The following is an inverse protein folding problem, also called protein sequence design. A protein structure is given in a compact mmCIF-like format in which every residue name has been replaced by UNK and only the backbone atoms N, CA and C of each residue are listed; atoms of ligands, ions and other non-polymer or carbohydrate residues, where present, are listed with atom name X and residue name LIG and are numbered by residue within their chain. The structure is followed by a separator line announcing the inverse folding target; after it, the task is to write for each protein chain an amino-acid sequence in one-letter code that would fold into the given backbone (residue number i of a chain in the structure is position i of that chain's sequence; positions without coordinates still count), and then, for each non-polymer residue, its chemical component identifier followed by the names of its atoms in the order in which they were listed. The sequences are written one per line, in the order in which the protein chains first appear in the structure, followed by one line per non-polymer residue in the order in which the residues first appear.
data_IF_320717647325
#
_entry.id   IF_320717647325
#
_cell.length_a   1.000
_cell.length_b   1.000
_cell.length_c   1.000
_cell.angle_alpha   90.00
_cell.angle_beta   90.00
_cell.angle_gamma   90.00
#
_symmetry.space_group_name_H-M   'P 1'
#
loop_
_entity.id
_entity.type
_entity.pdbx_description
1 polymer ?
#
# COMPACT_ATOMS: atom_id res chain seq x y z
N UNK A 1 -19.37 -24.94 -18.20
CA UNK A 1 -18.16 -24.23 -17.38
C UNK A 1 -18.17 -23.52 -17.38
N UNK A 2 -18.23 -22.34 -15.79
CA UNK A 2 -18.60 -20.93 -16.06
C UNK A 2 -16.60 -20.16 -16.61
N UNK A 3 -16.95 -18.74 -16.26
CA UNK A 3 -15.46 -18.31 -16.59
C UNK A 3 -14.28 -18.52 -15.57
N UNK A 4 -14.25 -18.84 -14.43
CA UNK A 4 -13.44 -19.47 -13.47
C UNK A 4 -12.76 -20.41 -13.71
N UNK A 5 -13.79 -21.64 -14.13
CA UNK A 5 -13.22 -23.14 -13.90
C UNK A 5 -12.55 -23.05 -15.42
N UNK A 6 -12.82 -22.18 -16.76
CA UNK A 6 -12.27 -22.11 -18.00
C UNK A 6 -10.57 -21.03 -17.58
N UNK A 7 -10.83 -20.67 -16.44
CA UNK A 7 -9.21 -19.65 -16.19
C UNK A 7 -8.14 -20.67 -15.49
N UNK A 8 -9.35 -21.73 -14.41
CA UNK A 8 -8.00 -22.78 -13.67
C UNK A 8 -7.74 -23.16 -14.61
N UNK A 9 -8.71 -23.89 -15.79
CA UNK A 9 -8.22 -25.16 -16.68
C UNK A 9 -7.15 -24.26 -17.18
N UNK A 10 -6.95 -23.18 -17.78
CA UNK A 10 -6.10 -23.07 -18.75
C UNK A 10 -5.10 -22.32 -17.91
N UNK A 11 -4.89 -22.25 -16.57
CA UNK A 11 -3.44 -21.84 -15.79
C UNK A 11 -3.54 -23.58 -15.64
N UNK A 12 -3.62 -24.79 -15.38
CA UNK A 12 -3.27 -26.04 -15.49
C UNK A 12 -2.63 -26.48 -16.76
N UNK A 13 -3.16 -25.86 -17.81
CA UNK A 13 -2.93 -26.52 -18.76
C UNK A 13 -1.29 -25.91 -19.19
N UNK A 14 -1.30 -24.10 -19.18
CA UNK A 14 -0.25 -23.64 -19.26
C UNK A 14 1.04 -24.19 -18.50
N UNK A 15 0.80 -25.01 -17.11
CA UNK A 15 1.81 -25.23 -16.53
C UNK A 15 2.03 -27.00 -16.73
N UNK A 16 1.64 -27.62 -17.52
CA UNK A 16 1.57 -28.79 -17.90
C UNK A 16 2.65 -29.32 -17.86
N UNK A 17 3.43 -30.32 -17.28
CA UNK A 17 4.63 -30.83 -17.25
C UNK A 17 5.21 -31.06 -18.33
N UNK A 18 4.36 -31.70 -19.25
CA UNK A 18 4.94 -32.80 -20.63
C UNK A 18 4.81 -31.22 -21.93
N UNK A 19 3.36 -30.84 -21.98
CA UNK A 19 2.75 -29.68 -22.87
C UNK A 19 3.01 -28.37 -22.83
N UNK A 20 2.97 -28.01 -21.22
CA UNK A 20 3.23 -26.24 -20.66
C UNK A 20 3.69 -25.93 -21.46
N UNK A 21 3.42 -24.21 -21.24
CA UNK A 21 4.46 -23.11 -21.61
C UNK A 21 6.03 -23.20 -21.00
N UNK A 22 6.91 -22.98 -21.49
CA UNK A 22 8.42 -23.19 -20.73
C UNK A 22 8.86 -21.60 -19.72
N UNK A 23 7.98 -20.90 -19.82
CA UNK A 23 8.45 -19.63 -19.32
C UNK A 23 7.19 -20.09 -17.71
N UNK A 24 5.66 -20.52 -17.92
CA UNK A 24 4.92 -20.65 -17.26
C UNK A 24 5.39 -21.99 -15.96
N UNK A 25 6.21 -22.62 -16.93
CA UNK A 25 6.09 -23.53 -15.57
C UNK A 25 7.27 -23.86 -15.04
N UNK A 26 8.61 -22.64 -15.54
CA UNK A 26 9.68 -22.57 -14.23
C UNK A 26 9.31 -21.73 -13.25
N UNK A 27 8.28 -20.49 -13.22
CA UNK A 27 7.79 -19.73 -12.60
C UNK A 27 7.78 -20.31 -10.80
N UNK A 28 7.92 -19.76 -10.07
CA UNK A 28 8.03 -20.49 -8.52
C UNK A 28 6.93 -19.38 -7.48
N UNK A 29 6.79 -19.50 -6.39
CA UNK A 29 6.64 -18.31 -5.97
C UNK A 29 6.89 -17.05 -5.57
N UNK A 30 8.64 -17.37 -5.45
CA UNK A 30 8.73 -15.75 -5.17
C UNK A 30 9.44 -15.16 -6.40
N UNK A 31 9.14 -15.79 -7.72
CA UNK A 31 8.99 -14.95 -9.09
C UNK A 31 7.92 -14.17 -9.46
N UNK A 32 7.01 -14.82 -9.11
CA UNK A 32 5.51 -14.34 -9.25
C UNK A 32 5.22 -13.03 -8.23
N UNK A 33 6.07 -13.49 -7.39
CA UNK A 33 5.81 -11.93 -6.11
C UNK A 33 6.14 -10.68 -6.53
N UNK A 34 7.08 -10.15 -7.51
CA UNK A 34 7.13 -8.62 -8.28
C UNK A 34 6.11 -8.71 -8.94
N UNK A 35 5.52 -9.15 -9.88
CA UNK A 35 4.68 -8.96 -10.46
C UNK A 35 3.17 -9.31 -9.92
N UNK A 36 3.02 -9.73 -9.02
CA UNK A 36 2.05 -9.57 -7.87
C UNK A 36 1.56 -8.13 -7.14
N UNK A 37 3.05 -7.54 -6.87
CA UNK A 37 3.10 -6.14 -6.19
C UNK A 37 2.61 -5.06 -7.23
N UNK A 38 3.49 -5.49 -9.09
CA UNK A 38 3.26 -4.51 -9.73
C UNK A 38 1.71 -4.48 -10.14
N UNK A 39 1.07 -5.35 -10.54
CA UNK A 39 -0.57 -5.89 -10.85
C UNK A 39 -1.25 -4.82 -9.47
N UNK A 40 -0.72 -4.91 -8.62
CA UNK A 40 -1.59 -4.05 -7.46
C UNK A 40 -1.56 -2.81 -7.49
N UNK A 41 -0.19 -2.35 -8.09
CA UNK A 41 -0.31 -1.13 -8.50
C UNK A 41 -0.97 -0.28 -9.81
N UNK A 42 -1.06 -1.10 -10.39
CA UNK A 42 -2.14 -0.93 -11.94
C UNK A 42 -3.07 -0.74 -11.10
N UNK A 43 -3.77 -1.61 -10.58
CA UNK A 43 -5.09 -1.61 -10.46
C UNK A 43 -5.52 -0.24 -9.62
N UNK A 44 -4.42 0.05 -8.80
CA UNK A 44 -4.27 1.45 -8.15
C UNK A 44 -4.48 2.31 -8.99
N UNK A 45 -3.94 2.55 -9.80
CA UNK A 45 -3.39 3.88 -11.12
C UNK A 45 -5.04 3.82 -12.35
N UNK A 46 -5.57 2.74 -12.05
CA UNK A 46 -7.03 2.20 -12.99
C UNK A 46 -8.25 3.12 -12.13
N UNK A 47 -8.25 2.80 -10.58
CA UNK A 47 -9.08 3.51 -9.82
C UNK A 47 -8.92 4.67 -9.81
N UNK A 48 -7.19 5.45 -9.67
CA UNK A 48 -7.32 6.53 -9.66
C UNK A 48 -7.74 7.51 -10.96
N UNK A 49 -7.33 6.80 -12.18
CA UNK A 49 -7.92 7.58 -13.44
C UNK A 49 -9.38 7.07 -13.61
N UNK A 50 -10.19 6.56 -12.99
CA UNK A 50 -11.79 6.48 -13.35
C UNK A 50 -11.50 5.35 -14.28
N UNK A 51 -10.89 4.71 -14.65
CA UNK A 51 -11.04 3.98 -15.97
C UNK A 51 -10.80 2.56 -15.75
N UNK A 52 -12.90 2.44 -15.81
CA UNK A 52 -12.86 1.03 -15.81
C UNK A 52 -13.24 -0.07 -16.60
N UNK A 53 -12.72 0.20 -17.93
CA UNK A 53 -11.77 -0.79 -19.14
C UNK A 53 -10.88 -1.71 -18.56
N UNK A 54 -9.71 -0.65 -18.15
CA UNK A 54 -8.68 -0.77 -17.82
C UNK A 54 -9.07 -1.85 -16.62
N UNK A 55 -9.76 -1.09 -15.56
CA UNK A 55 -9.87 -1.74 -13.90
C UNK A 55 -10.35 -3.17 -14.42
N UNK A 56 -11.03 -3.50 -15.20
CA UNK A 56 -11.25 -4.72 -15.71
C UNK A 56 -10.18 -5.56 -15.96
N UNK A 57 -9.62 -5.30 -16.84
CA UNK A 57 -8.23 -5.85 -17.00
C UNK A 57 -7.29 -6.52 -15.91
N UNK A 58 -6.72 -4.85 -15.41
CA UNK A 58 -6.03 -5.28 -14.49
C UNK A 58 -6.45 -6.30 -13.13
N UNK A 59 -8.03 -6.22 -12.73
CA UNK A 59 -8.50 -6.81 -11.67
C UNK A 59 -8.22 -8.67 -12.17
N UNK A 60 -7.93 -8.69 -13.64
CA UNK A 60 -7.94 -10.00 -14.54
C UNK A 60 -6.65 -10.51 -13.94
N UNK A 61 -5.62 -9.94 -14.45
CA UNK A 61 -4.18 -9.87 -13.98
C UNK A 61 -4.26 -10.27 -13.12
N UNK A 62 -4.75 -9.59 -11.72
CA UNK A 62 -4.07 -9.72 -9.81
C UNK A 62 -5.59 -11.10 -10.34
N UNK A 63 -6.46 -11.24 -10.43
CA UNK A 63 -6.84 -13.04 -10.23
C UNK A 63 -6.65 -13.59 -10.69
N UNK A 64 -5.25 -13.48 -12.17
CA UNK A 64 -4.49 -14.73 -12.60
C UNK A 64 -3.33 -14.93 -11.45
N UNK A 65 -2.63 -13.82 -11.12
CA UNK A 65 -1.55 -14.02 -9.86
C UNK A 65 -2.45 -15.24 -8.70
N UNK A 66 -3.42 -15.21 -8.26
CA UNK A 66 -4.16 -15.39 -7.17
C UNK A 66 -4.60 -17.43 -8.03
N UNK A 67 -4.94 -17.02 -8.74
CA UNK A 67 -4.84 -18.75 -9.45
C UNK A 67 -3.08 -19.25 -10.01
N UNK A 68 -2.57 -18.53 -10.02
CA UNK A 68 -1.14 -19.09 -10.50
C UNK A 68 -0.14 -19.75 -8.87
N UNK A 69 -0.89 -18.63 -8.29
CA UNK A 69 -0.41 -19.68 -6.35
C UNK A 69 -0.85 -20.33 -6.42
N UNK A 70 -1.83 -20.94 -6.87
CA UNK A 70 -3.25 -21.64 -6.20
C UNK A 70 -2.78 -23.20 -7.04
N UNK A 71 -2.50 -22.69 -8.28
CA UNK A 71 -2.20 -24.12 -9.51
C UNK A 71 -0.10 -24.63 -8.74
N UNK A 72 0.35 -23.54 -8.26
CA UNK A 72 1.69 -23.91 -7.63
C UNK A 72 1.67 -24.72 -6.67
N UNK A 73 0.54 -24.24 -5.22
CA UNK A 73 0.48 -24.74 -4.37
C UNK A 73 -0.17 -26.05 -4.27
N UNK A 74 -1.25 -26.17 -5.40
CA UNK A 74 -1.74 -27.65 -5.90
C UNK A 74 -0.69 -28.61 -6.33
N UNK A 75 0.04 -28.15 -7.21
CA UNK A 75 1.50 -29.15 -8.00
C UNK A 75 2.14 -29.75 -6.46
N UNK A 76 2.41 -28.79 -5.44
CA UNK A 76 3.20 -29.46 -4.33
C UNK A 76 2.55 -30.13 -2.95
N UNK A 77 1.02 -30.00 -3.51
CA UNK A 77 -0.33 -31.06 -2.37
C UNK A 77 0.00 -30.16 -1.35
N UNK A 78 -0.15 -28.79 -1.19
CA UNK A 78 -0.62 -27.62 -0.24
C UNK A 78 -1.67 -27.16 -0.20
N UNK A 79 -2.12 -26.91 -0.82
CA UNK A 79 -3.52 -26.17 -1.13
C UNK A 79 -4.53 -26.38 -2.71
N UNK A 80 -5.37 -25.66 -2.77
CA UNK A 80 -5.98 -25.62 -3.85
C UNK A 80 -6.45 -24.10 -4.18
N UNK A 81 -7.19 -23.72 -5.15
CA UNK A 81 -7.97 -22.53 -5.44
C UNK A 81 -9.20 -22.64 -4.48
N UNK A 82 -9.78 -23.40 -4.54
CA UNK A 82 -10.98 -23.63 -3.82
C UNK A 82 -10.65 -23.87 -2.01
N UNK A 83 -9.84 -24.41 -1.54
CA UNK A 83 -9.43 -23.90 -0.75
C UNK A 83 -9.25 -22.84 -0.12
N UNK A 84 -8.41 -21.83 -1.19
CA UNK A 84 -8.44 -20.29 -0.66
C UNK A 84 -9.58 -19.94 -0.72
N UNK A 85 -10.82 -20.04 -1.40
CA UNK A 85 -11.81 -19.67 -1.58
C UNK A 85 -12.78 -19.96 -0.15
N UNK A 86 -12.69 -20.89 0.49
CA UNK A 86 -13.45 -21.75 1.58
C UNK A 86 -12.87 -20.88 2.98
N UNK A 87 -11.36 -20.90 2.72
CA UNK A 87 -10.70 -19.96 4.10
C UNK A 87 -11.05 -18.42 3.86
N UNK A 88 -11.28 -17.82 3.27
CA UNK A 88 -12.03 -16.65 2.84
C UNK A 88 -13.53 -16.36 3.48
N UNK A 89 -14.31 -17.62 2.67
CA UNK A 89 -15.16 -17.38 3.14
C UNK A 89 -15.79 -17.90 4.77
N UNK A 90 -15.13 -18.69 5.22
CA UNK A 90 -14.97 -19.08 6.78
C UNK A 90 -14.82 -17.78 7.36
N UNK A 91 -13.63 -17.30 7.03
CA UNK A 91 -13.07 -15.67 7.88
C UNK A 91 -14.39 -15.25 7.56
N UNK A 92 -14.82 -14.12 6.61
CA UNK A 92 -16.19 -13.36 6.21
C UNK A 92 -17.24 -13.40 6.96
N UNK A 93 -17.40 -14.96 7.03
CA UNK A 93 -18.86 -15.60 7.66
C UNK A 93 -18.61 -14.70 9.23
N UNK A 94 -17.19 -15.68 9.64
CA UNK A 94 -17.09 -15.42 10.97
C UNK A 94 -16.82 -13.95 11.28
N UNK A 95 -16.19 -12.87 10.61
CA UNK A 95 -16.18 -11.67 11.28
C UNK A 95 -17.61 -10.42 10.43
N UNK A 96 -18.29 -11.46 10.01
CA UNK A 96 -19.48 -10.39 10.25
C UNK A 96 -21.04 -11.18 10.59
N UNK A 97 -20.95 -11.56 12.04
CA UNK A 97 -22.31 -11.93 12.67
C UNK A 97 -23.55 -11.33 12.64
N UNK A 98 -23.34 -10.50 12.37
CA UNK A 98 -24.46 -9.43 11.79
C UNK A 98 -24.49 -9.62 10.80
N UNK A 99 -24.42 -10.27 9.65
CA UNK A 99 -25.25 -10.34 8.41
C UNK A 99 -25.18 -11.99 8.39
N UNK A 100 -24.13 -12.75 8.72
CA UNK A 100 -24.26 -14.54 8.50
C UNK A 100 -24.80 -15.11 9.84
N UNK A 101 -24.73 -14.51 11.34
CA UNK A 101 -25.22 -14.56 12.50
C UNK A 101 -26.61 -14.19 12.60
N UNK A 102 -27.22 -14.17 14.37
CA UNK A 102 -27.84 -13.59 15.01
C UNK A 102 -27.84 -12.52 15.64
N UNK A 103 -26.10 -11.35 15.49
CA UNK A 103 -25.49 -10.83 16.65
C UNK A 103 -26.10 -9.22 15.52
N UNK A 104 -27.00 -8.10 15.97
CA UNK A 104 -26.93 -7.26 15.49
C UNK A 104 -25.84 -5.73 15.16
N UNK A 105 -25.34 -5.02 14.33
CA UNK A 105 -25.06 -4.06 14.31
C UNK A 105 -25.54 -2.65 14.01
N UNK A 106 -25.78 -1.64 14.71
CA UNK A 106 -26.87 -0.39 14.59
C UNK A 106 -26.18 0.49 13.30
N UNK A 107 -24.85 0.52 13.90
CA UNK A 107 -23.97 1.43 12.85
C UNK A 107 -22.73 1.08 12.38
N UNK A 108 -21.98 1.34 11.79
CA UNK A 108 -20.84 1.56 11.07
C UNK A 108 -19.59 1.61 11.89
N UNK A 109 -19.18 2.43 12.88
CA UNK A 109 -18.48 2.37 13.84
C UNK A 109 -18.79 1.13 14.82
N UNK A 110 -19.75 0.41 15.20
CA UNK A 110 -19.88 -0.81 15.73
C UNK A 110 -19.27 -2.06 15.30
N UNK A 111 -19.86 -1.77 13.84
CA UNK A 111 -18.84 -3.40 12.76
C UNK A 111 -17.50 -2.85 12.97
N UNK A 112 -17.19 -2.09 12.48
CA UNK A 112 -15.43 -1.47 12.73
C UNK A 112 -15.02 -2.25 13.83
N UNK A 113 -15.28 -1.72 15.03
CA UNK A 113 -15.02 -2.41 16.20
C UNK A 113 -14.66 -3.92 16.80
N UNK A 114 -16.08 -4.33 16.26
CA UNK A 114 -16.22 -5.99 16.22
C UNK A 114 -15.01 -6.46 15.57
N UNK A 115 -15.20 -5.92 14.08
CA UNK A 115 -13.98 -6.35 13.55
C UNK A 115 -12.54 -6.86 13.79
N UNK A 116 -11.83 -5.20 14.27
CA UNK A 116 -10.79 -5.19 14.63
C UNK A 116 -10.98 -6.10 15.99
N UNK A 117 -11.83 -6.40 16.91
CA UNK A 117 -12.08 -7.02 17.95
C UNK A 117 -11.94 -8.96 17.87
N UNK A 118 -12.60 -8.90 16.77
CA UNK A 118 -12.32 -10.65 16.37
C UNK A 118 -10.87 -10.84 15.59
N UNK A 119 -10.27 -10.16 15.00
CA UNK A 119 -8.79 -10.16 14.44
C UNK A 119 -7.91 -9.92 15.80
N UNK A 120 -8.28 -9.37 16.51
CA UNK A 120 -7.17 -9.40 17.61
C UNK A 120 -7.17 -10.59 18.37
N UNK A 121 -8.76 -11.22 18.92
CA UNK A 121 -8.93 -12.79 19.28
C UNK A 121 -8.05 -13.77 18.01
N UNK A 122 -8.44 -13.62 16.99
CA UNK A 122 -7.52 -14.58 16.03
C UNK A 122 -5.80 -14.75 16.04
N UNK A 123 -5.54 -13.23 16.28
CA UNK A 123 -3.72 -13.70 16.88
C UNK A 123 -3.58 -13.63 18.42
N UNK A 124 -4.33 -13.84 18.84
CA UNK A 124 -4.14 -14.42 20.35
C UNK A 124 -4.28 -16.08 20.29
N UNK A 125 -5.14 -16.40 19.41
CA UNK A 125 -5.02 -17.91 18.84
C UNK A 125 -3.85 -18.36 17.90
N UNK A 126 -3.18 -17.76 17.58
CA UNK A 126 -1.61 -18.16 16.67
C UNK A 126 -0.26 -18.28 17.25
N UNK A 127 -0.55 -18.21 18.72
CA UNK A 127 0.76 -18.16 19.67
C UNK A 127 2.06 -16.85 19.58
N UNK A 128 1.04 -16.00 19.43
CA UNK A 128 1.95 -14.97 18.87
C UNK A 128 2.28 -13.92 19.99
N UNK A 129 3.78 -13.91 20.31
CA UNK A 129 4.25 -13.08 21.75
C UNK A 129 4.19 -11.76 21.48
N UNK A 130 4.18 -11.18 20.92
CA UNK A 130 4.19 -9.92 20.22
C UNK A 130 3.26 -9.22 19.44
N UNK A 131 2.96 -7.86 20.31
CA UNK A 131 1.65 -7.28 19.20
C UNK A 131 2.34 -6.94 17.84
N UNK A 132 3.59 -6.90 17.65
CA UNK A 132 4.20 -6.85 16.13
C UNK A 132 4.61 -7.97 15.29
N UNK A 133 3.82 -9.56 15.90
CA UNK A 133 4.38 -10.17 15.34
C UNK A 133 2.92 -10.12 14.22
N UNK A 134 3.38 -10.89 12.67
CA UNK A 134 2.45 -10.90 11.84
C UNK A 134 2.18 -9.29 11.07
N UNK A 135 3.73 -8.20 10.78
CA UNK A 135 3.78 -7.50 10.30
C UNK A 135 5.08 -7.39 8.87
N UNK A 136 4.59 -8.09 7.67
CA UNK A 136 5.19 -8.02 6.84
C UNK A 136 6.13 -7.24 6.52
N UNK A 137 7.48 -7.92 6.44
CA UNK A 137 8.52 -7.26 6.31
C UNK A 137 8.45 -6.35 4.60
N UNK A 138 8.55 -6.87 3.98
CA UNK A 138 8.27 -6.55 2.30
C UNK A 138 6.75 -5.26 2.36
N UNK A 139 6.53 -5.05 3.25
CA UNK A 139 5.62 -3.29 3.44
C UNK A 139 6.44 -2.45 2.80
N UNK A 140 5.92 -1.04 2.20
CA UNK A 140 6.24 -0.35 2.00
C UNK A 140 6.67 0.46 3.66
N UNK A 141 7.47 1.18 3.27
CA UNK A 141 8.04 2.02 4.76
C UNK A 141 7.04 2.61 5.30
N UNK A 142 6.30 3.63 4.72
CA UNK A 142 4.90 4.45 5.41
C UNK A 142 3.48 3.97 5.95
N UNK A 143 3.65 2.05 5.02
CA UNK A 143 2.62 1.66 5.22
C UNK A 143 3.01 0.59 6.76
N UNK A 144 4.27 -0.13 6.46
CA UNK A 144 4.77 -0.25 7.70
C UNK A 144 4.78 0.00 9.14
N UNK A 145 5.67 1.43 9.09
CA UNK A 145 5.29 2.44 10.08
C UNK A 145 3.89 3.06 10.57
N UNK A 146 2.88 3.03 9.84
CA UNK A 146 1.38 2.96 10.25
C UNK A 146 0.94 1.49 10.90
N UNK A 147 1.23 0.51 10.59
CA UNK A 147 0.54 -0.97 11.10
C UNK A 147 1.54 -1.13 12.40
N UNK A 148 2.67 -0.50 12.34
CA UNK A 148 3.22 -0.53 13.58
C UNK A 148 2.51 0.24 14.59
N UNK A 149 2.55 1.56 14.65
CA UNK A 149 1.50 2.39 15.29
C UNK A 149 0.67 1.79 15.79
N UNK A 150 -0.72 1.32 14.63
CA UNK A 150 -1.59 0.86 14.93
C UNK A 150 -1.71 -0.43 15.86
N UNK A 151 -0.89 -1.31 15.56
CA UNK A 151 -0.63 -2.32 16.97
C UNK A 151 -0.33 -2.13 18.08
N UNK A 152 0.90 -0.85 18.40
CA UNK A 152 0.95 -0.51 19.40
C UNK A 152 -0.23 0.06 20.07
N UNK A 153 -1.18 1.07 19.20
CA UNK A 153 -1.97 1.63 19.91
C UNK A 153 -3.34 0.94 20.24
N UNK A 154 -3.73 -0.25 19.79
CA UNK A 154 -4.34 -1.36 19.99
C UNK A 154 -4.16 -2.12 21.97
N UNK A 155 -2.91 -2.07 22.20
CA UNK A 155 -2.28 -2.35 23.75
C UNK A 155 -1.90 -0.80 24.46
N UNK A 156 -2.68 -0.02 24.04
CA UNK A 156 -2.81 1.34 25.12
C UNK A 156 -1.68 2.32 24.49
N UNK A 157 -0.54 1.79 23.96
CA UNK A 157 0.70 2.78 23.61
C UNK A 157 0.02 3.67 22.50
N UNK A 158 -0.62 4.86 22.80
CA UNK A 158 -1.11 5.73 22.31
C UNK A 158 -1.41 7.03 22.22
N UNK A 159 -0.87 8.44 21.75
CA UNK A 159 -1.71 9.99 22.43
C UNK A 159 -2.94 9.72 22.64
N UNK A 160 -3.09 10.40 23.30
CA UNK A 160 -4.62 10.72 23.38
C UNK A 160 -5.42 12.31 22.59
N UNK A 161 -4.40 13.19 22.60
CA UNK A 161 -5.02 14.42 21.89
C UNK A 161 -4.14 14.49 20.50
N UNK A 162 -3.97 15.37 19.72
CA UNK A 162 -3.22 15.46 18.24
C UNK A 162 -1.88 16.84 18.79
N UNK A 163 -2.11 17.16 19.78
CA UNK A 163 -0.85 18.44 20.43
C UNK A 163 0.36 17.81 20.42
N UNK A 164 0.61 16.64 21.59
CA UNK A 164 1.28 16.02 21.31
C UNK A 164 2.35 15.48 20.46
N UNK A 165 1.89 14.72 19.32
CA UNK A 165 1.89 14.39 18.13
C UNK A 165 2.35 15.22 17.82
N UNK A 166 1.99 16.59 16.70
CA UNK A 166 2.55 17.46 16.33
C UNK A 166 3.93 17.70 17.24
N UNK A 167 3.99 18.05 18.14
CA UNK A 167 5.11 18.44 19.44
C UNK A 167 6.27 17.49 18.98
N UNK A 168 5.69 16.51 18.58
CA UNK A 168 6.55 15.39 18.18
C UNK A 168 7.28 15.34 16.82
N UNK A 169 6.77 15.71 16.25
CA UNK A 169 6.92 15.95 14.71
C UNK A 169 7.86 17.21 14.97
N UNK A 170 8.01 18.24 15.51
CA UNK A 170 8.52 19.86 15.78
C UNK A 170 9.83 19.17 16.52
N UNK A 171 9.79 18.27 17.25
CA UNK A 171 11.23 17.72 18.11
C UNK A 171 12.08 16.90 17.54
N UNK A 172 11.59 15.92 16.58
CA UNK A 172 12.38 15.50 15.10
C UNK A 172 12.50 16.15 14.42
N UNK A 173 11.76 17.05 13.75
CA UNK A 173 12.54 18.30 12.89
C UNK A 173 14.19 19.27 13.55
N UNK A 174 13.42 19.46 14.85
CA UNK A 174 15.15 19.93 15.60
C UNK A 174 16.20 18.97 15.63
N UNK A 175 16.02 17.64 15.96
CA UNK A 175 16.89 16.26 16.23
C UNK A 175 17.73 16.61 14.80
N UNK A 176 16.93 16.47 13.76
CA UNK A 176 17.39 16.28 12.58
C UNK A 176 18.52 17.45 12.12
N UNK A 177 17.67 18.67 12.62
CA UNK A 177 18.23 19.93 12.29
C UNK A 177 19.60 20.23 13.04
N UNK A 178 19.54 19.28 14.26
CA UNK A 178 20.97 19.39 14.97
C UNK A 178 21.75 18.80 14.64
N UNK A 179 21.63 17.39 14.17
CA UNK A 179 22.61 16.15 13.73
C UNK A 179 23.24 17.38 12.59
N UNK A 180 22.51 17.57 11.62
CA UNK A 180 22.94 18.15 10.13
C UNK A 180 23.60 19.30 10.23
N UNK A 181 23.71 20.27 11.50
CA UNK A 181 24.28 21.42 11.92
C UNK A 181 26.18 21.33 12.90
N UNK A 182 26.38 19.80 13.09
CA UNK A 182 27.42 19.08 13.59
C UNK A 182 28.48 19.84 13.02
N UNK A 183 29.79 20.07 13.50
CA UNK A 183 30.72 20.50 12.94
C UNK A 183 31.70 19.79 12.02
N UNK A 184 31.33 17.80 12.66
CA UNK A 184 31.17 16.74 11.96
C UNK A 184 29.96 16.29 11.69
N UNK A 185 29.70 16.13 10.56
CA UNK A 185 28.56 15.48 10.52
C UNK A 185 28.41 13.71 10.55
N UNK A 186 27.79 12.61 11.85
CA UNK A 186 27.39 11.80 11.81
C UNK A 186 26.72 10.98 11.11
N UNK A 187 27.09 10.68 9.52
CA UNK A 187 26.06 10.37 8.52
C UNK A 187 24.93 9.24 9.32
N UNK A 188 25.13 8.45 10.12
CA UNK A 188 24.22 7.10 10.34
C UNK A 188 23.38 8.47 11.35
N UNK A 189 23.90 8.73 12.67
CA UNK A 189 22.83 9.14 13.37
C UNK A 189 22.13 10.50 12.81
N UNK A 190 22.29 10.93 11.54
CA UNK A 190 21.77 11.79 10.62
C UNK A 190 20.34 11.11 9.82
N UNK A 191 20.71 9.78 9.71
CA UNK A 191 19.76 8.66 8.82
C UNK A 191 18.89 8.53 9.94
N UNK A 192 19.31 7.68 11.34
CA UNK A 192 18.45 7.63 12.00
C UNK A 192 17.50 8.68 12.75
N UNK A 193 18.18 9.74 12.93
CA UNK A 193 16.81 11.16 13.13
C UNK A 193 16.05 11.35 12.06
N UNK A 194 16.29 11.44 10.71
CA UNK A 194 15.19 11.23 9.63
C UNK A 194 14.25 10.27 9.50
N UNK A 195 14.73 8.85 10.16
CA UNK A 195 14.12 7.81 9.94
C UNK A 195 12.86 8.28 11.23
N UNK A 196 13.25 9.04 12.42
CA UNK A 196 12.11 8.89 13.65
C UNK A 196 11.24 10.58 13.05
N UNK A 197 12.09 11.58 12.56
CA UNK A 197 10.91 11.85 11.69
C UNK A 197 10.36 11.68 10.71
N UNK A 198 10.07 10.88 9.71
CA UNK A 198 9.72 10.02 8.84
C UNK A 198 8.38 9.33 9.40
N UNK A 199 8.79 8.68 11.03
CA UNK A 199 8.38 7.73 11.65
C UNK A 199 6.86 8.87 12.46
N UNK A 200 7.25 9.77 13.01
CA UNK A 200 7.34 11.11 13.82
C UNK A 200 5.86 11.75 12.51
N UNK A 201 6.27 12.01 11.14
CA UNK A 201 4.81 12.21 10.43
C UNK A 201 3.51 11.37 10.31
N UNK A 202 4.42 9.88 9.85
CA UNK A 202 3.41 8.91 9.95
C UNK A 202 2.43 9.05 10.69
N UNK A 203 2.63 9.32 12.28
CA UNK A 203 1.87 9.56 13.06
C UNK A 203 1.18 10.30 13.45
N UNK A 204 1.73 11.60 12.81
CA UNK A 204 0.66 12.60 12.82
C UNK A 204 -0.64 12.36 11.59
N UNK A 205 -0.14 11.80 10.24
CA UNK A 205 -1.24 11.49 9.07
C UNK A 205 -2.41 10.01 9.98
N UNK A 206 -1.59 9.51 10.31
CA UNK A 206 -2.18 8.58 11.17
C UNK A 206 -3.65 9.10 12.19
N UNK A 207 -3.18 10.04 13.23
CA UNK A 207 -4.16 10.68 13.79
C UNK A 207 -5.11 11.78 13.14
N UNK A 208 -4.62 12.24 12.00
CA UNK A 208 -5.24 12.83 11.31
C UNK A 208 -6.20 11.97 10.76
N UNK A 209 -6.44 10.73 10.73
CA UNK A 209 -7.47 9.85 9.74
C UNK A 209 -7.05 9.34 8.37
N UNK A 210 -5.49 9.56 8.27
CA UNK A 210 -4.71 9.31 6.91
C UNK A 210 -4.18 7.94 6.86
N UNK A 211 -3.98 7.67 5.53
CA UNK A 211 -3.37 6.46 5.23
C UNK A 211 -2.32 7.21 4.35
N UNK A 212 -0.86 7.34 5.45
CA UNK A 212 0.60 8.19 4.98
C UNK A 212 1.17 7.98 3.44
N UNK A 213 1.40 6.42 3.42
CA UNK A 213 1.11 5.78 1.70
C UNK A 213 0.63 6.35 0.93
N UNK A 214 -0.96 6.21 0.78
CA UNK A 214 -1.53 7.31 -0.06
C UNK A 214 -1.73 8.47 -0.14
N UNK A 215 -1.06 9.13 0.83
CA UNK A 215 -0.88 10.64 0.99
C UNK A 215 0.36 10.77 -0.02
N UNK A 216 1.37 10.38 0.18
CA UNK A 216 2.13 10.43 -0.56
C UNK A 216 2.05 10.13 -1.79
N UNK A 217 1.24 8.91 -2.35
CA UNK A 217 1.00 8.71 -3.84
C UNK A 217 0.43 9.80 -4.57
N UNK A 218 -0.46 10.04 -3.91
CA UNK A 218 -1.41 11.90 -4.35
C UNK A 218 -0.36 12.88 -4.38
N UNK A 219 0.28 12.62 -3.28
CA UNK A 219 1.29 14.07 -3.53
C UNK A 219 1.87 13.65 -4.78
N UNK A 220 3.20 12.59 -5.00
CA UNK A 220 3.27 12.26 -6.08
C UNK A 220 2.98 12.75 -7.61
N UNK A 221 1.57 12.12 -7.77
CA UNK A 221 1.22 12.31 -8.90
C UNK A 221 0.76 13.70 -9.23
N UNK A 222 0.47 14.48 -7.76
CA UNK A 222 0.13 15.90 -8.48
C UNK A 222 1.41 16.35 -8.58
N UNK A 223 2.87 16.21 -8.09
CA UNK A 223 4.09 17.07 -8.44
C UNK A 223 4.45 16.13 -10.15
N UNK A 224 3.88 15.13 -10.29
CA UNK A 224 4.33 14.85 -11.93
C UNK A 224 3.55 15.44 -12.74
N UNK A 225 2.07 15.35 -12.63
CA UNK A 225 1.86 16.47 -13.36
C UNK A 225 1.66 17.51 -13.44
N UNK A 226 2.19 18.22 -12.61
CA UNK A 226 2.33 19.80 -12.67
C UNK A 226 3.96 19.97 -13.36
N UNK A 227 4.44 18.90 -13.19
CA UNK A 227 6.21 18.95 -13.62
C UNK A 227 6.16 19.09 -15.46
N UNK A 228 5.27 17.63 -15.51
CA UNK A 228 4.88 17.69 -17.08
C UNK A 228 4.63 18.77 -17.99
N UNK A 229 3.27 19.31 -17.07
CA UNK A 229 2.40 20.83 -17.49
C UNK A 229 4.08 21.70 -17.73
N UNK A 230 4.61 22.16 -16.67
CA UNK A 230 5.60 23.01 -16.81
C UNK A 230 6.95 22.50 -17.73
N UNK A 231 6.78 21.42 -18.65
CA UNK A 231 7.78 20.57 -19.52
C UNK A 231 7.39 20.77 -20.77
N UNK A 232 5.98 20.84 -20.57
CA UNK A 232 5.08 21.56 -22.07
C UNK A 232 4.91 22.59 -22.10
N UNK A 233 4.60 23.45 -21.23
CA UNK A 233 4.99 25.03 -21.23
C UNK A 233 6.01 25.61 -21.61
N UNK A 234 7.63 24.94 -21.23
CA UNK A 234 9.10 25.47 -21.61
C UNK A 234 8.90 25.06 -23.22
N UNK A 235 8.75 23.80 -23.46
CA UNK A 235 8.69 23.61 -24.98
C UNK A 235 8.20 24.31 -26.03
N UNK A 236 6.75 24.81 -25.10
CA UNK A 236 5.81 25.54 -26.08
C UNK A 236 6.68 26.63 -26.43
N UNK A 237 7.38 27.54 -25.57
CA UNK A 237 7.96 28.62 -25.73
C UNK A 237 9.20 28.46 -26.47
N UNK A 238 9.56 27.41 -27.26
CA UNK A 238 10.86 26.98 -28.06
C UNK A 238 12.36 26.66 -26.79
N UNK A 239 11.65 26.74 -25.67
CA UNK A 239 13.16 26.68 -24.79
C UNK A 239 13.18 24.69 -24.43
N UNK A 240 14.43 24.73 -24.00
CA UNK A 240 15.24 23.18 -23.87
C UNK A 240 15.46 23.66 -21.91
N UNK A 241 14.73 22.01 -21.28
CA UNK A 241 14.27 22.25 -20.31
C UNK A 241 16.08 22.05 -19.02
N UNK A 242 16.73 21.65 -19.94
CA UNK A 242 18.64 21.54 -19.36
C UNK A 242 19.02 23.14 -19.90
N UNK A 243 18.23 23.67 -20.32
CA UNK A 243 19.06 25.12 -20.36
C UNK A 243 18.13 26.28 -19.93
N UNK A 244 17.32 26.14 -18.92
CA UNK A 244 16.47 26.98 -18.18
C UNK A 244 17.16 26.94 -16.93
N UNK A 245 17.24 27.67 -16.52
CA UNK A 245 17.65 28.22 -14.66
C UNK A 245 16.30 28.09 -13.83
N UNK A 246 16.31 27.80 -13.01
CA UNK A 246 15.69 27.52 -11.40
C UNK A 246 14.46 28.27 -11.01
N UNK A 247 15.19 29.56 -11.37
CA UNK A 247 13.35 30.72 -11.34
C UNK A 247 13.23 30.83 -12.58
N UNK A 248 13.32 30.67 -13.51
CA UNK A 248 12.22 30.60 -14.53
C UNK A 248 11.50 29.06 -14.86
N UNK A 249 11.78 27.68 -14.32
CA UNK A 249 11.12 27.12 -14.11
C UNK A 249 10.33 26.98 -12.99
N UNK A 250 10.58 27.75 -11.76
CA UNK A 250 9.63 28.13 -10.71
C UNK A 250 8.57 29.42 -10.93
N UNK A 251 8.84 30.28 -11.58
CA UNK A 251 7.55 31.22 -12.51
C UNK A 251 6.88 30.27 -13.29
N UNK A 252 7.32 29.36 -13.92
CA UNK A 252 6.39 28.34 -14.65
C UNK A 252 5.38 27.87 -13.80
N UNK A 253 6.27 27.19 -12.72
CA UNK A 253 5.50 26.25 -11.86
C UNK A 253 4.23 26.59 -11.05
N UNK A 254 4.66 28.00 -10.60
CA UNK A 254 3.54 29.37 -10.10
C UNK A 254 2.45 29.67 -10.80
N UNK A 255 3.51 28.97 -12.44
CA UNK A 255 1.48 29.63 -13.66
C UNK A 255 0.99 28.66 -13.44
N UNK A 256 1.38 26.81 -13.53
CA UNK A 256 1.15 26.11 -13.71
C UNK A 256 -0.20 25.51 -12.08
N UNK A 257 0.68 25.91 -11.27
CA UNK A 257 -0.46 26.00 -9.86
C UNK A 257 -1.43 26.68 -9.70
N UNK A 258 -1.96 27.88 -10.23
CA UNK A 258 -2.10 29.07 -10.37
C UNK A 258 -3.81 28.50 -11.17
N UNK A 259 -2.99 27.54 -12.48
CA UNK A 259 -3.91 27.39 -13.55
C UNK A 259 -5.50 26.01 -13.23
N UNK A 260 -4.36 25.13 -11.81
CA UNK A 260 -5.43 23.97 -11.35
C UNK A 260 -5.95 24.25 -9.83
N UNK A 261 -6.24 25.94 -9.42
CA UNK A 261 -6.74 26.28 -8.48
C UNK A 261 -8.31 26.94 -9.07
N UNK A 262 -8.12 27.47 -9.93
CA UNK A 262 -9.03 27.57 -10.83
C UNK A 262 -9.81 27.06 -11.55
N UNK A 263 -10.12 25.52 -11.51
CA UNK A 263 -10.56 24.53 -11.84
C UNK A 263 -11.48 24.01 -10.93
#
# INVERSE_FOLDING_TARGET
MNQIDRLLNIMQRLRDPEGGCPWDKEQTFASIAPYTLEETYEVLDAIAREDFDDLRGELGDLLFQVVFYAQMAQEEGRFDFNDICAAISDKLERRHPHVFGELSADNSEEVLARWEQIKTEERAQKAQHSALDDIPRSLPALMRAQKIQKRCSNVGFDWTTLGPVVDKVYEEIDEVMFEARQAVVDQAKLEEEMGDLLFATVNMARHLGTKAELALQKANDKFERRFREVERIVAARGLEMTGVDLETMEEVWQEVKRQEIDL
#
